data_IF_088019910028
#
_entry.id   IF_088019910028
#
_cell.length_a   1.000
_cell.length_b   1.000
_cell.length_c   1.000
_cell.angle_alpha   90.00
_cell.angle_beta   90.00
_cell.angle_gamma   90.00
#
_symmetry.space_group_name_H-M   'P 1'
#
loop_
_entity.id
_entity.type
_entity.pdbx_description
1 polymer ?
#
# COMPACT_ATOMS: atom_id res chain seq x y z
N UNK A 1 -4.69 16.32 -12.09
CA UNK A 1 -3.18 17.40 -11.75
C UNK A 1 -2.56 16.19 -10.80
N UNK A 2 -1.28 15.70 -11.09
CA UNK A 2 -0.53 15.27 -9.94
C UNK A 2 -0.22 15.90 -8.80
N UNK A 3 -0.39 15.11 -7.79
CA UNK A 3 0.19 15.95 -6.17
C UNK A 3 2.01 16.46 -6.24
N UNK A 4 2.53 17.31 -5.68
CA UNK A 4 3.79 17.74 -5.60
C UNK A 4 4.48 16.83 -4.68
N UNK A 5 5.57 15.59 -5.35
CA UNK A 5 5.72 14.78 -4.58
C UNK A 5 6.90 15.33 -4.43
N UNK A 6 7.93 16.32 -4.82
CA UNK A 6 8.81 16.61 -4.79
C UNK A 6 9.91 16.42 -3.46
N UNK A 7 9.14 16.89 -2.15
CA UNK A 7 9.08 16.34 -0.77
C UNK A 7 9.89 15.21 -0.62
N UNK A 8 8.63 14.21 -1.32
CA UNK A 8 9.13 12.57 -0.70
C UNK A 8 10.34 12.25 -1.21
N UNK A 9 10.71 12.41 -2.48
CA UNK A 9 12.02 12.35 -2.96
C UNK A 9 13.63 12.29 -2.62
N UNK A 10 13.26 13.44 -1.53
CA UNK A 10 14.08 13.95 -0.61
C UNK A 10 14.64 12.79 0.77
N UNK A 11 13.68 12.12 0.70
CA UNK A 11 13.30 10.79 1.85
C UNK A 11 14.45 9.71 1.35
N UNK A 12 15.15 9.94 2.87
CA UNK A 12 16.76 8.65 2.81
C UNK A 12 15.98 7.68 3.35
N UNK A 13 15.61 6.56 2.52
CA UNK A 13 14.99 5.43 2.42
C UNK A 13 15.32 4.24 1.48
N UNK A 14 15.69 2.99 1.90
CA UNK A 14 15.66 2.27 1.12
C UNK A 14 15.26 1.93 -0.62
N UNK A 15 14.05 1.79 0.00
CA UNK A 15 12.79 1.58 -1.63
C UNK A 15 11.46 2.58 -1.22
N UNK A 16 11.31 3.99 -2.21
CA UNK A 16 10.10 4.27 -2.37
C UNK A 16 9.69 3.77 -3.78
N UNK A 17 8.45 3.65 -3.81
CA UNK A 17 7.51 2.89 -5.34
C UNK A 17 6.39 4.41 -5.21
N UNK A 18 6.37 4.39 -6.36
CA UNK A 18 5.03 5.25 -6.58
C UNK A 18 4.48 4.78 -7.74
N UNK A 19 3.21 4.71 -7.38
CA UNK A 19 2.20 4.43 -8.47
C UNK A 19 0.85 5.09 -8.86
N UNK A 20 0.21 5.35 -9.80
CA UNK A 20 -0.36 6.33 -10.48
C UNK A 20 -1.24 5.67 -11.65
N UNK A 21 -2.54 5.41 -10.76
CA UNK A 21 -3.28 4.54 -11.83
C UNK A 21 -4.58 5.38 -12.17
N UNK A 22 -4.21 6.34 -13.57
CA UNK A 22 -5.45 6.97 -14.11
C UNK A 22 -6.45 6.29 -14.48
N UNK A 23 -7.20 5.92 -13.39
CA UNK A 23 -8.64 5.22 -13.83
C UNK A 23 -9.95 6.52 -13.85
N UNK A 24 -9.70 7.89 -14.12
CA UNK A 24 -10.70 8.67 -14.39
C UNK A 24 -11.00 8.79 -16.02
N UNK A 25 -12.50 8.68 -16.18
CA UNK A 25 -13.08 8.74 -17.49
C UNK A 25 -12.70 10.13 -18.33
N UNK A 26 -12.81 10.00 -19.56
CA UNK A 26 -13.13 11.31 -20.08
C UNK A 26 -14.86 12.05 -20.14
N UNK A 27 -15.11 13.25 -19.38
CA UNK A 27 -16.34 14.14 -19.23
C UNK A 27 -17.14 12.55 -18.20
N UNK A 28 -16.70 12.46 -16.96
CA UNK A 28 -17.82 11.70 -16.07
C UNK A 28 -18.73 12.16 -15.84
N UNK A 29 -19.69 11.10 -15.58
CA UNK A 29 -20.91 11.68 -15.47
C UNK A 29 -21.41 11.45 -13.80
N UNK A 30 -20.13 10.76 -13.07
CA UNK A 30 -20.38 11.08 -11.41
C UNK A 30 -18.69 11.03 -11.12
N UNK A 31 -18.73 11.28 -9.37
CA UNK A 31 -17.84 11.34 -9.06
C UNK A 31 -16.43 10.03 -9.03
N UNK A 32 -17.21 8.72 -9.01
CA UNK A 32 -16.87 7.69 -8.83
C UNK A 32 -15.67 7.91 -10.36
N UNK A 33 -16.31 7.85 -11.72
CA UNK A 33 -15.53 7.78 -12.59
C UNK A 33 -14.66 9.25 -13.08
N UNK A 34 -15.12 10.06 -12.43
CA UNK A 34 -13.62 10.93 -12.42
C UNK A 34 -12.71 10.76 -11.17
N UNK A 35 -12.17 9.51 -10.38
CA UNK A 35 -11.19 8.96 -9.78
C UNK A 35 -10.14 8.73 -10.32
N UNK A 36 -9.14 9.27 -9.99
CA UNK A 36 -7.43 8.57 -10.13
C UNK A 36 -6.94 7.61 -8.94
N UNK A 37 -6.27 6.71 -8.79
CA UNK A 37 -5.39 6.39 -7.36
C UNK A 37 -3.80 6.69 -7.61
N UNK A 38 -3.34 7.08 -6.38
CA UNK A 38 -2.17 7.08 -6.00
C UNK A 38 -2.02 6.41 -4.91
N UNK A 39 -0.92 6.03 -5.26
CA UNK A 39 -0.42 4.89 -3.77
C UNK A 39 1.21 5.02 -3.90
N UNK A 40 1.56 5.47 -2.45
CA UNK A 40 2.95 5.42 -2.12
C UNK A 40 3.56 4.20 -1.43
N UNK A 41 4.48 3.45 -1.76
CA UNK A 41 4.87 2.58 -1.20
C UNK A 41 6.19 3.02 -0.41
N UNK A 42 6.68 2.31 0.79
CA UNK A 42 7.96 3.03 1.10
C UNK A 42 8.51 1.75 1.88
N UNK A 43 9.94 1.22 1.73
CA UNK A 43 10.17 -0.14 2.89
C UNK A 43 11.37 0.79 3.00
N UNK A 44 12.17 0.59 4.12
CA UNK A 44 13.55 0.20 4.63
C UNK A 44 13.38 -0.82 5.74
N UNK A 45 14.97 -1.00 6.26
CA UNK A 45 14.98 -1.49 7.27
C UNK A 45 15.04 -1.35 8.67
N UNK A 46 15.08 0.25 8.63
CA UNK A 46 15.13 0.89 9.87
C UNK A 46 13.78 1.62 9.89
N UNK A 47 12.85 0.92 10.97
CA UNK A 47 11.08 1.21 11.09
C UNK A 47 11.10 2.98 11.21
N UNK A 48 12.24 3.80 11.95
CA UNK A 48 12.30 4.70 12.23
C UNK A 48 12.39 5.71 10.65
N UNK A 49 13.03 5.62 9.84
CA UNK A 49 13.06 6.34 8.96
C UNK A 49 11.66 6.06 8.16
N UNK A 50 10.75 4.66 8.09
CA UNK A 50 9.41 5.00 7.57
C UNK A 50 8.24 5.47 8.51
N UNK A 51 8.40 5.82 9.61
CA UNK A 51 7.46 6.18 10.37
C UNK A 51 7.10 7.46 10.29
N UNK A 52 7.46 8.29 11.22
CA UNK A 52 7.36 9.82 10.71
C UNK A 52 7.56 10.78 10.04
N UNK A 53 8.86 10.38 9.57
CA UNK A 53 9.42 10.90 8.47
C UNK A 53 8.96 10.80 7.33
N UNK A 54 8.52 9.70 7.13
CA UNK A 54 7.47 9.59 5.42
C UNK A 54 6.55 10.04 6.03
N UNK A 55 5.60 9.98 6.88
CA UNK A 55 4.04 9.88 7.29
C UNK A 55 3.76 11.66 7.13
N UNK A 56 4.87 12.66 8.03
CA UNK A 56 4.17 13.47 7.95
C UNK A 56 4.48 14.30 6.75
N UNK A 57 5.26 14.29 5.25
CA UNK A 57 5.33 14.90 4.31
C UNK A 57 3.99 14.64 3.78
N UNK A 58 3.91 13.12 3.72
CA UNK A 58 2.40 12.58 3.26
C UNK A 58 1.17 13.72 3.48
N UNK A 59 1.19 13.87 4.68
CA UNK A 59 0.01 14.30 5.56
C UNK A 59 -0.02 16.09 4.93
N UNK A 60 1.49 16.48 4.79
CA UNK A 60 1.17 17.82 4.44
C UNK A 60 1.00 18.18 2.99
N UNK A 61 1.19 17.01 2.41
CA UNK A 61 1.29 17.01 1.05
C UNK A 61 -0.57 17.15 0.47
N UNK A 62 -0.94 16.16 1.49
CA UNK A 62 -2.55 15.90 1.36
C UNK A 62 -3.46 17.31 1.82
N UNK A 63 -2.81 18.03 2.55
CA UNK A 63 -3.69 19.25 3.20
C UNK A 63 -3.15 20.15 2.07
N UNK A 64 -2.09 20.47 1.76
CA UNK A 64 -1.78 21.16 1.20
C UNK A 64 -2.26 21.15 -1.08
N UNK A 65 -3.01 19.94 -0.78
CA UNK A 65 -3.36 19.44 -2.25
C UNK A 65 -4.44 20.14 -2.85
N UNK A 66 -5.11 20.22 -3.91
CA UNK A 66 -6.17 20.51 -4.52
C UNK A 66 -7.86 20.07 -4.24
N UNK A 67 -8.75 20.62 -4.30
CA UNK A 67 -9.87 20.78 -3.76
C UNK A 67 -10.68 19.13 -4.83
N UNK A 68 -10.91 18.10 -4.01
CA UNK A 68 -11.80 16.57 -4.30
C UNK A 68 -10.14 15.76 -4.36
N UNK A 69 -9.13 16.09 -3.54
CA UNK A 69 -8.29 14.83 -3.50
C UNK A 69 -8.72 14.32 -1.67
N UNK A 70 -8.31 13.21 -1.31
CA UNK A 70 -9.15 12.75 -0.02
C UNK A 70 -8.09 11.06 0.30
N UNK A 71 -7.22 10.79 1.47
CA UNK A 71 -6.62 10.07 1.87
C UNK A 71 -7.92 8.68 1.50
N UNK A 72 -7.51 7.40 1.04
CA UNK A 72 -8.63 6.35 1.48
C UNK A 72 -8.24 5.62 2.81
N UNK A 73 -7.01 5.71 3.42
CA UNK A 73 -6.38 5.59 4.78
C UNK A 73 -5.51 6.59 5.60
N UNK A 74 -5.55 6.71 6.48
CA UNK A 74 -4.32 7.74 7.48
C UNK A 74 -3.39 6.68 7.80
N UNK A 75 -2.03 7.59 7.35
CA UNK A 75 -0.74 6.88 7.38
C UNK A 75 -0.63 6.35 8.79
N UNK A 76 -0.39 5.04 8.75
CA UNK A 76 -0.23 4.34 9.80
C UNK A 76 1.15 3.90 10.42
N UNK A 77 1.47 3.43 11.26
CA UNK A 77 2.74 3.07 11.66
C UNK A 77 3.16 1.82 11.06
N UNK A 78 4.62 1.62 10.77
CA UNK A 78 5.30 0.67 9.64
C UNK A 78 5.17 -0.68 10.47
N UNK A 79 4.76 -1.69 9.33
CA UNK A 79 4.30 -2.84 9.73
C UNK A 79 5.57 -3.74 8.88
N UNK A 80 5.97 -5.07 9.75
CA UNK A 80 6.72 -6.10 9.04
C UNK A 80 6.19 -6.44 7.57
N UNK A 81 7.12 -6.80 6.36
CA UNK A 81 6.71 -7.11 5.32
C UNK A 81 7.38 -8.94 4.94
N UNK A 82 6.32 -9.76 4.83
CA UNK A 82 6.60 -10.70 4.44
C UNK A 82 7.50 -11.02 2.90
N UNK A 83 8.55 -11.76 3.47
CA UNK A 83 8.84 -12.36 1.91
C UNK A 83 8.58 -13.35 1.39
N UNK A 84 8.18 -13.53 0.17
CA UNK A 84 7.88 -15.12 -0.72
C UNK A 84 8.57 -15.30 -0.71
N UNK A 85 9.01 -17.13 -0.27
CA UNK A 85 9.88 -17.88 -0.96
C UNK A 85 9.41 -19.18 -1.23
N UNK A 86 8.73 -19.15 -2.54
CA UNK A 86 8.14 -20.38 -2.72
C UNK A 86 9.15 -21.79 -2.85
N UNK A 87 8.38 -22.59 -2.44
CA UNK A 87 9.41 -23.96 -2.55
C UNK A 87 8.49 -24.89 -3.01
N UNK A 88 8.71 -26.03 -3.18
CA UNK A 88 8.16 -27.26 -3.85
C UNK A 88 8.29 -28.47 -2.34
N UNK A 89 7.24 -28.88 -1.93
CA UNK A 89 7.03 -30.22 -0.80
C UNK A 89 6.38 -31.41 -1.76
N UNK A 90 7.08 -32.59 -1.57
CA UNK A 90 6.55 -34.15 -2.57
C UNK A 90 5.25 -34.18 -1.47
N UNK A 91 4.39 -34.58 -2.72
CA UNK A 91 2.76 -35.07 -2.15
C UNK A 91 3.01 -36.36 -0.69
N UNK A 92 3.60 -36.71 -0.61
CA UNK A 92 3.54 -37.63 0.46
C UNK A 92 4.38 -37.28 1.89
N UNK A 93 4.32 -36.01 1.52
CA UNK A 93 4.64 -35.42 3.07
C UNK A 93 3.69 -34.71 3.54
N UNK A 94 2.50 -34.30 2.88
CA UNK A 94 1.84 -33.42 2.91
C UNK A 94 0.32 -34.07 3.18
N UNK A 95 -0.36 -34.66 4.32
CA UNK A 95 -1.26 -35.14 4.67
C UNK A 95 -2.35 -34.10 4.68
N UNK A 96 -3.34 -34.51 4.25
CA UNK A 96 -4.80 -33.40 3.65
C UNK A 96 -5.59 -33.34 4.88
N UNK A 97 -5.87 -32.68 5.75
CA UNK A 97 -6.68 -32.73 7.00
C UNK A 97 -8.09 -32.33 6.93
N UNK A 98 -9.26 -32.66 6.90
CA UNK A 98 -10.91 -32.24 6.69
C UNK A 98 -11.21 -31.46 8.35
N UNK A 99 -11.66 -30.62 9.01
CA UNK A 99 -12.23 -30.43 10.14
C UNK A 99 -13.07 -29.77 9.76
N UNK A 100 -14.84 -30.06 10.20
CA UNK A 100 -16.06 -29.69 10.19
C UNK A 100 -16.21 -29.73 11.69
N UNK A 101 -16.68 -28.49 12.58
CA UNK A 101 -17.37 -27.96 13.84
C UNK A 101 -15.80 -28.59 15.02
N UNK A 102 -14.93 -28.64 14.36
CA UNK A 102 -13.77 -29.37 15.56
C UNK A 102 -14.06 -30.59 15.25
N UNK A 103 -14.79 -31.23 14.26
CA UNK A 103 -13.98 -33.24 14.31
C UNK A 103 -13.54 -32.96 13.11
N UNK A 104 -12.70 -34.22 12.96
CA UNK A 104 -11.83 -34.63 11.72
C UNK A 104 -12.57 -35.04 10.97
N UNK A 105 -12.53 -35.20 9.87
CA UNK A 105 -13.38 -36.24 9.11
C UNK A 105 -11.90 -36.94 8.29
N UNK A 106 -12.15 -38.46 8.29
CA UNK A 106 -11.36 -39.12 7.08
C UNK A 106 -11.35 -39.31 6.14
#
# INVERSE_FOLDING_TARGET
AQPDLAKLSTLDVDELAVYFDDTAIVDPASTAQAQSHLRLVVKDADPKRIAKAFTAPVVEATLASYPGMFPTAVPGSPAPVGVYWPTTVERRHVVPEVSIDGQELP
#
